data_IF_374699145347
#
_entry.id   IF_374699145347
#
_cell.length_a   1.000
_cell.length_b   1.000
_cell.length_c   1.000
_cell.angle_alpha   90.00
_cell.angle_beta   90.00
_cell.angle_gamma   90.00
#
_symmetry.space_group_name_H-M   'P 1'
#
loop_
_entity.id
_entity.type
_entity.pdbx_description
1 polymer ?
#
# COMPACT_ATOMS: atom_id res chain seq x y z
N UNK A 1 6.90 -10.31 -16.43
CA UNK A 1 7.70 -10.91 -15.37
C UNK A 1 6.33 -11.55 -13.99
N UNK A 2 7.09 -12.85 -14.26
CA UNK A 2 5.66 -13.38 -12.87
C UNK A 2 6.82 -14.63 -12.58
N UNK A 3 6.83 -14.75 -11.15
CA UNK A 3 7.48 -15.24 -10.14
C UNK A 3 7.01 -17.33 -9.94
N UNK A 4 8.10 -17.64 -9.66
CA UNK A 4 7.61 -18.91 -10.13
C UNK A 4 7.25 -19.57 -8.86
N UNK A 5 6.73 -19.23 -7.74
CA UNK A 5 6.38 -19.96 -6.44
C UNK A 5 4.53 -19.31 -6.32
N UNK A 6 4.16 -20.62 -5.91
CA UNK A 6 3.09 -20.86 -5.78
C UNK A 6 2.28 -20.08 -4.79
N UNK A 7 3.64 -19.14 -3.86
CA UNK A 7 2.88 -18.50 -2.43
C UNK A 7 3.83 -17.37 -2.10
N UNK A 8 3.35 -15.75 -2.17
CA UNK A 8 4.12 -14.87 -2.23
C UNK A 8 4.71 -14.79 -0.95
N UNK A 9 3.61 -15.16 0.46
CA UNK A 9 3.79 -15.09 1.67
C UNK A 9 5.38 -16.09 1.74
N UNK A 10 5.04 -17.20 1.64
CA UNK A 10 6.46 -17.73 1.38
C UNK A 10 7.72 -17.65 0.89
N UNK A 11 7.33 -16.79 -0.56
CA UNK A 11 8.96 -16.72 -0.56
C UNK A 11 9.24 -15.55 -0.03
N UNK A 12 8.48 -14.68 0.52
CA UNK A 12 9.20 -13.48 1.18
C UNK A 12 9.62 -14.60 2.52
N UNK A 13 9.20 -15.03 3.08
CA UNK A 13 9.72 -15.86 4.15
C UNK A 13 11.18 -16.38 3.76
N UNK A 14 11.11 -17.02 2.52
CA UNK A 14 12.43 -17.71 1.97
C UNK A 14 13.79 -16.80 1.61
N UNK A 15 13.19 -15.98 0.61
CA UNK A 15 14.19 -14.89 0.23
C UNK A 15 14.25 -13.63 1.03
N UNK A 16 13.28 -13.38 2.54
CA UNK A 16 12.68 -12.00 2.67
C UNK A 16 14.42 -11.54 3.49
N UNK A 17 15.54 -12.23 4.05
CA UNK A 17 16.24 -12.06 4.38
C UNK A 17 17.77 -11.43 3.27
N UNK A 18 17.37 -12.31 2.53
CA UNK A 18 18.69 -12.07 1.28
C UNK A 18 18.50 -10.58 0.62
N UNK A 19 16.69 -10.26 0.50
CA UNK A 19 16.32 -9.07 0.00
C UNK A 19 16.85 -7.77 0.97
N UNK A 20 16.72 -7.98 2.23
CA UNK A 20 16.49 -7.03 3.41
C UNK A 20 17.83 -6.70 3.50
N UNK A 21 19.17 -8.14 3.12
CA UNK A 21 20.49 -7.21 2.59
C UNK A 21 20.76 -6.88 2.02
N UNK A 22 20.39 -6.86 0.68
CA UNK A 22 20.55 -6.39 -1.07
C UNK A 22 20.23 -5.06 -0.63
N UNK A 23 19.06 -4.76 -0.31
CA UNK A 23 17.70 -3.88 -0.43
C UNK A 23 17.40 -2.63 0.98
N UNK A 24 17.53 -3.49 1.44
CA UNK A 24 17.44 -3.14 3.24
C UNK A 24 16.07 -2.63 3.37
N UNK A 25 15.56 -2.50 4.75
CA UNK A 25 13.93 -3.08 5.10
C UNK A 25 13.38 -1.74 4.10
N UNK A 26 11.93 -2.30 3.93
CA UNK A 26 11.03 -1.09 3.25
C UNK A 26 10.93 0.27 4.05
N UNK A 27 10.28 -0.14 5.38
CA UNK A 27 10.02 0.47 6.32
C UNK A 27 11.16 0.96 7.26
N UNK A 28 12.40 0.65 7.08
CA UNK A 28 13.25 1.33 8.27
C UNK A 28 14.15 2.48 8.02
N UNK A 29 14.88 3.11 8.84
CA UNK A 29 15.52 4.19 9.17
C UNK A 29 16.68 4.03 8.19
N UNK A 30 17.27 5.36 7.38
CA UNK A 30 18.07 5.54 6.27
C UNK A 30 19.95 4.88 6.88
N UNK A 31 19.64 5.20 8.55
CA UNK A 31 20.92 4.80 9.34
C UNK A 31 20.99 3.55 9.20
N UNK A 32 22.38 3.39 8.96
CA UNK A 32 23.13 2.49 8.81
C UNK A 32 23.26 1.42 10.43
N UNK A 33 22.30 0.16 10.67
CA UNK A 33 22.76 -0.37 11.44
C UNK A 33 21.83 -1.23 11.68
N UNK A 34 21.90 -2.75 11.88
CA UNK A 34 20.90 -3.76 11.70
C UNK A 34 19.82 -3.54 12.66
N UNK A 35 18.60 -2.97 12.30
CA UNK A 35 17.24 -2.30 12.96
C UNK A 35 16.72 -3.04 13.80
N UNK A 36 16.99 -3.97 14.57
CA UNK A 36 16.29 -4.65 15.61
C UNK A 36 16.04 -3.90 16.79
N UNK A 37 15.18 -3.28 16.52
CA UNK A 37 14.80 -2.87 17.85
C UNK A 37 13.47 -1.35 17.56
N UNK A 38 12.08 -1.48 18.07
CA UNK A 38 11.82 -0.96 18.56
C UNK A 38 11.17 0.91 17.68
N UNK A 39 11.72 1.01 16.78
CA UNK A 39 11.20 2.40 16.10
C UNK A 39 10.36 2.15 14.81
N UNK A 40 10.48 0.44 14.77
CA UNK A 40 9.06 0.82 13.92
C UNK A 40 7.59 0.90 14.55
N UNK A 41 7.56 0.69 16.04
CA UNK A 41 6.46 1.15 16.49
C UNK A 41 6.05 2.53 16.57
N UNK A 42 7.07 3.43 16.08
CA UNK A 42 7.03 4.95 16.32
C UNK A 42 6.28 5.47 15.10
N UNK A 43 6.01 4.52 13.92
CA UNK A 43 5.35 5.03 12.69
C UNK A 43 4.04 5.73 12.82
N UNK A 44 3.02 5.27 13.66
CA UNK A 44 1.56 5.50 14.47
C UNK A 44 2.04 5.73 15.68
N UNK A 45 2.81 6.10 16.60
CA UNK A 45 2.72 6.36 17.80
C UNK A 45 1.37 6.89 18.47
N UNK A 46 0.75 6.43 19.48
CA UNK A 46 -0.38 6.93 19.94
C UNK A 46 -0.74 8.42 20.49
N UNK A 47 0.47 9.22 20.20
CA UNK A 47 0.72 10.77 20.32
C UNK A 47 0.63 11.22 19.28
N UNK A 48 0.66 11.07 18.06
CA UNK A 48 0.72 11.35 16.93
C UNK A 48 -1.35 10.90 16.25
N UNK A 49 -1.98 10.49 16.98
CA UNK A 49 -3.35 9.73 16.61
C UNK A 49 -4.25 11.28 16.64
N UNK A 50 -3.93 11.93 17.85
CA UNK A 50 -4.69 13.02 18.38
C UNK A 50 -4.95 14.05 17.84
N UNK A 51 -4.25 15.01 17.43
CA UNK A 51 -4.01 16.60 16.96
C UNK A 51 -4.29 16.28 15.08
N UNK A 52 -4.27 17.32 14.41
CA UNK A 52 -3.98 17.87 13.28
C UNK A 52 -3.30 18.48 13.37
N UNK A 53 -1.75 18.35 12.64
CA UNK A 53 -0.77 18.60 12.42
C UNK A 53 -0.44 18.62 10.48
N UNK A 54 0.23 19.73 10.06
CA UNK A 54 0.89 20.04 9.39
C UNK A 54 2.02 18.67 8.80
N UNK A 55 2.68 18.30 10.20
CA UNK A 55 3.53 16.94 9.97
C UNK A 55 2.62 15.76 9.86
N UNK A 56 1.11 15.56 10.02
CA UNK A 56 0.82 14.16 9.46
C UNK A 56 -0.28 14.24 8.35
N UNK A 57 -0.30 15.29 7.40
CA UNK A 57 -0.99 15.31 6.18
C UNK A 57 -0.13 16.63 5.54
N UNK A 58 -0.20 16.11 4.29
CA UNK A 58 0.69 16.88 3.75
C UNK A 58 -0.12 17.60 2.32
N UNK A 59 -0.18 18.56 1.79
CA UNK A 59 -1.29 18.62 0.90
C UNK A 59 0.52 19.78 -0.28
N UNK A 60 -0.62 18.38 -1.55
CA UNK A 60 0.55 19.66 -2.35
C UNK A 60 -0.37 21.08 -2.78
N UNK A 61 1.14 22.10 -3.25
CA UNK A 61 0.38 23.16 -3.52
C UNK A 61 0.48 23.81 -5.19
N UNK A 62 -0.83 23.87 -5.64
CA UNK A 62 -0.40 24.44 -7.52
C UNK A 62 0.09 25.39 -7.51
N UNK A 63 0.41 25.27 -8.67
CA UNK A 63 1.50 25.95 -9.27
C UNK A 63 1.64 27.45 -9.14
N UNK A 64 0.64 27.91 -8.95
CA UNK A 64 -0.23 29.65 -9.18
C UNK A 64 0.05 29.96 -7.72
N UNK A 65 0.49 29.15 -6.41
CA UNK A 65 0.48 29.25 -5.22
C UNK A 65 -1.07 29.43 -4.39
N UNK A 66 -1.88 29.00 -5.42
CA UNK A 66 -3.69 29.03 -4.93
C UNK A 66 -3.61 27.68 -3.91
N UNK A 67 -4.25 27.48 -3.28
CA UNK A 67 -4.92 26.61 -2.00
C UNK A 67 -5.42 25.57 -3.11
N UNK A 68 -4.88 24.75 -3.51
CA UNK A 68 -5.59 23.99 -5.00
C UNK A 68 -4.36 22.93 -4.54
N UNK A 69 -4.68 21.76 -4.52
CA UNK A 69 -3.74 20.80 -4.02
C UNK A 69 -4.35 19.52 -2.95
N UNK A 70 -3.62 18.57 -3.38
CA UNK A 70 -3.79 16.90 -2.93
C UNK A 70 -3.56 16.69 -1.61
N UNK A 71 -3.93 16.22 -0.69
CA UNK A 71 -3.55 16.07 0.60
C UNK A 71 -3.33 14.69 0.79
N UNK A 72 -2.04 14.37 1.14
CA UNK A 72 -1.67 13.04 1.51
C UNK A 72 -1.76 12.33 2.67
N UNK A 73 -2.62 11.70 3.02
CA UNK A 73 -2.79 10.94 4.44
C UNK A 73 -1.86 10.42 5.20
N UNK A 74 -1.14 10.80 6.50
CA UNK A 74 -0.21 9.87 6.76
C UNK A 74 0.02 8.88 6.72
N UNK A 75 -0.82 7.49 6.44
CA UNK A 75 -0.30 6.57 6.42
C UNK A 75 0.72 6.41 4.84
N UNK A 76 0.27 7.11 3.98
CA UNK A 76 0.62 7.51 2.93
C UNK A 76 1.80 7.89 2.62
N UNK A 77 2.39 9.13 3.81
CA UNK A 77 3.74 9.77 4.13
C UNK A 77 4.77 9.20 4.75
N UNK A 78 4.64 7.42 5.26
CA UNK A 78 5.28 6.83 5.53
C UNK A 78 4.89 5.11 5.05
N UNK A 79 4.72 5.35 4.17
CA UNK A 79 4.65 4.09 3.02
C UNK A 79 6.10 2.93 3.10
N UNK A 80 5.41 2.02 3.39
CA UNK A 80 6.74 1.23 3.26
C UNK A 80 7.81 0.53 2.41
N UNK A 81 8.17 1.71 0.89
CA UNK A 81 8.67 2.14 -0.06
C UNK A 81 10.11 1.91 -0.39
N UNK A 82 10.98 2.07 0.54
CA UNK A 82 12.57 2.23 0.82
C UNK A 82 13.29 1.08 0.49
N UNK A 83 12.86 -0.08 -0.24
CA UNK A 83 13.42 -1.22 -0.57
C UNK A 83 13.66 -1.17 -1.78
N UNK A 84 12.63 -0.62 -2.63
CA UNK A 84 12.08 -0.30 -3.87
C UNK A 84 13.54 1.33 -4.39
N UNK A 85 13.85 2.05 -3.11
CA UNK A 85 14.53 3.15 -3.93
C UNK A 85 15.89 2.75 -4.02
N UNK A 86 16.75 1.46 -3.21
CA UNK A 86 17.69 1.31 -3.12
C UNK A 86 17.80 -0.16 -4.56
N UNK A 87 16.81 -0.64 -5.01
CA UNK A 87 16.41 -1.42 -6.85
C UNK A 87 18.00 -1.00 -7.27
N UNK A 88 18.81 -2.05 -7.76
CA UNK A 88 20.04 -1.66 -8.99
C UNK A 88 18.97 -2.16 -10.32
N UNK A 89 19.22 -0.87 -11.11
CA UNK A 89 18.18 -1.92 -12.49
C UNK A 89 19.09 -2.37 -13.47
N UNK A 90 20.30 -2.66 -12.94
CA UNK A 90 21.29 -3.58 -13.95
C UNK A 90 21.33 -4.84 -13.20
N UNK A 91 21.24 -5.07 -11.96
CA UNK A 91 20.47 -6.34 -11.18
C UNK A 91 19.39 -7.16 -11.60
N UNK A 92 18.30 -6.01 -12.04
CA UNK A 92 16.95 -6.94 -12.54
C UNK A 92 17.49 -7.68 -13.83
N UNK A 93 17.39 -8.94 -13.74
CA UNK A 93 18.00 -9.98 -15.04
C UNK A 93 16.42 -11.10 -14.84
N UNK A 94 16.45 -12.19 -15.52
CA UNK A 94 15.42 -13.12 -15.82
C UNK A 94 15.28 -13.69 -14.45
N UNK A 95 16.40 -13.64 -12.98
CA UNK A 95 16.14 -14.19 -12.09
C UNK A 95 15.74 -13.48 -10.93
N UNK A 96 15.39 -11.96 -10.95
CA UNK A 96 15.94 -10.86 -10.45
C UNK A 96 14.24 -10.24 -10.76
N UNK A 97 12.72 -10.09 -10.17
CA UNK A 97 11.55 -9.70 -10.77
C UNK A 97 11.42 -8.71 -10.09
N UNK A 98 11.14 -7.55 -10.14
CA UNK A 98 10.50 -6.34 -9.68
C UNK A 98 9.23 -6.47 -8.80
N UNK A 99 8.41 -7.78 -9.22
CA UNK A 99 7.24 -8.43 -8.65
C UNK A 99 7.84 -8.39 -7.36
N UNK A 100 8.94 -8.88 -6.44
CA UNK A 100 9.21 -9.75 -5.82
C UNK A 100 9.88 -7.91 -4.71
N UNK A 101 10.84 -7.36 -5.01
CA UNK A 101 11.00 -6.08 -4.13
C UNK A 101 9.46 -5.28 -3.90
N UNK A 102 8.58 -5.29 -4.66
CA UNK A 102 7.13 -4.85 -4.83
C UNK A 102 6.29 -5.71 -3.79
N UNK A 103 6.40 -6.93 -3.94
CA UNK A 103 5.66 -8.11 -2.67
C UNK A 103 6.23 -7.53 -1.17
N UNK A 104 7.55 -7.52 -1.37
CA UNK A 104 8.33 -7.02 0.21
C UNK A 104 7.92 -6.07 0.74
N UNK A 105 7.62 -4.70 -0.38
CA UNK A 105 7.20 -3.92 0.26
C UNK A 105 5.62 -3.87 0.71
N UNK A 106 5.08 -4.60 -0.16
CA UNK A 106 3.77 -4.89 0.58
C UNK A 106 3.64 -5.29 1.81
N UNK A 107 4.19 -6.73 1.89
CA UNK A 107 4.49 -7.53 3.23
C UNK A 107 4.54 -6.28 4.48
N UNK A 108 5.77 -5.84 4.22
CA UNK A 108 6.45 -4.54 5.62
C UNK A 108 5.35 -3.80 6.05
N UNK A 109 4.66 -3.60 4.47
CA UNK A 109 3.15 -2.47 4.55
C UNK A 109 2.20 -3.00 5.40
N UNK A 110 1.93 -4.01 4.96
CA UNK A 110 0.85 -4.79 5.73
C UNK A 110 1.00 -5.48 7.52
N UNK A 111 2.36 -5.29 7.22
CA UNK A 111 2.66 -5.63 9.09
C UNK A 111 2.31 -4.67 9.99
N UNK A 112 3.31 -3.63 9.34
CA UNK A 112 2.89 -2.16 9.93
C UNK A 112 1.88 -1.72 9.92
N UNK A 113 0.66 -2.10 9.29
CA UNK A 113 -0.65 -1.53 9.40
C UNK A 113 -1.46 -2.20 10.70
N UNK A 114 -0.97 -3.79 10.79
CA UNK A 114 -1.72 -4.41 11.73
C UNK A 114 -1.72 -3.93 12.68
N UNK A 115 -0.22 -3.68 13.05
CA UNK A 115 0.25 -2.62 14.92
C UNK A 115 -0.59 -1.79 14.92
N UNK A 116 -0.42 -0.63 13.89
CA UNK A 116 -1.53 0.60 14.15
C UNK A 116 -2.93 0.33 14.03
N UNK A 117 -3.70 -0.42 13.36
CA UNK A 117 -5.02 -1.13 13.45
C UNK A 117 -5.24 -1.46 14.64
N UNK A 118 -4.74 -2.27 15.17
CA UNK A 118 -4.50 -2.52 17.01
C UNK A 118 -4.74 -1.59 17.93
N UNK A 119 -3.80 -0.59 17.78
CA UNK A 119 -4.04 0.39 18.37
C UNK A 119 -4.94 2.10 18.75
N UNK A 120 -5.23 1.29 17.11
CA UNK A 120 -6.59 2.15 17.16
C UNK A 120 -7.86 2.11 17.25
N UNK A 121 -8.19 0.69 17.03
CA UNK A 121 -9.32 0.30 17.79
C UNK A 121 -9.38 0.15 19.31
N UNK A 122 -8.37 -0.09 19.64
CA UNK A 122 -8.16 0.28 21.58
C UNK A 122 -8.77 1.72 21.96
N UNK A 123 -8.31 2.57 20.83
CA UNK A 123 -8.45 4.22 20.93
C UNK A 123 -9.86 4.64 20.48
N UNK A 124 -10.38 3.98 19.64
CA UNK A 124 -11.71 4.16 19.15
C UNK A 124 -12.66 2.87 18.74
N UNK A 125 -12.92 1.71 19.92
CA UNK A 125 -14.07 0.83 19.65
C UNK A 125 -15.02 0.99 18.86
N UNK A 126 -15.97 -0.09 17.59
CA UNK A 126 -16.94 -0.13 17.20
C UNK A 126 -16.61 0.73 16.22
N UNK A 127 -15.57 1.23 15.53
CA UNK A 127 -15.26 2.54 14.18
C UNK A 127 -15.89 1.59 13.32
N UNK A 128 -16.13 0.57 12.95
CA UNK A 128 -17.10 -0.25 11.85
C UNK A 128 -15.43 0.35 10.68
N UNK A 129 -14.45 0.75 10.72
CA UNK A 129 -13.35 0.41 9.72
C UNK A 129 -12.58 -0.73 9.95
N UNK A 130 -12.51 -1.88 9.06
CA UNK A 130 -11.96 -3.09 9.45
C UNK A 130 -10.57 -2.90 8.31
N UNK A 131 -9.84 -3.45 9.44
CA UNK A 131 -8.30 -3.68 9.07
C UNK A 131 -7.79 -3.77 7.09
N UNK A 132 -8.97 -4.58 6.67
CA UNK A 132 -8.63 -4.62 5.29
C UNK A 132 -9.12 -3.60 4.58
N UNK A 133 -9.56 -2.41 5.01
CA UNK A 133 -9.62 -1.57 4.02
C UNK A 133 -8.50 -0.36 3.84
N UNK A 134 -7.98 -0.58 5.11
CA UNK A 134 -6.17 0.13 4.98
C UNK A 134 -5.75 -0.85 4.45
N UNK A 135 -5.44 -1.98 4.74
CA UNK A 135 -4.32 -2.59 3.59
C UNK A 135 -5.25 -2.53 1.99
N UNK A 136 -6.30 -2.18 1.24
CA UNK A 136 -7.10 -1.76 0.69
C UNK A 136 -6.34 -0.27 -0.03
N UNK A 137 -6.13 0.43 1.25
CA UNK A 137 -5.74 2.06 0.59
C UNK A 137 -4.36 1.97 0.60
N UNK A 138 -3.37 1.20 1.24
CA UNK A 138 -1.69 1.29 1.07
C UNK A 138 -1.83 0.07 -0.20
N UNK A 139 -2.53 -0.59 -0.54
CA UNK A 139 -2.41 -1.29 -1.59
C UNK A 139 -2.52 -0.23 -3.14
N UNK A 140 -3.71 0.00 -3.08
CA UNK A 140 -3.94 1.17 -4.13
C UNK A 140 -2.80 2.45 -3.91
N UNK A 141 -1.84 2.75 -2.97
CA UNK A 141 -0.57 3.74 -3.16
C UNK A 141 0.44 3.09 -3.50
N UNK A 142 0.54 1.84 -2.95
CA UNK A 142 1.53 0.75 -3.63
C UNK A 142 1.58 0.94 -5.16
N UNK A 143 0.37 0.79 -5.42
CA UNK A 143 -0.03 0.25 -7.00
C UNK A 143 0.23 1.78 -7.99
N UNK A 144 0.16 3.10 -7.43
CA UNK A 144 -0.17 4.36 -7.95
C UNK A 144 1.72 4.47 -7.93
N UNK A 145 2.37 4.26 -7.28
CA UNK A 145 3.92 4.78 -6.87
C UNK A 145 4.60 3.59 -7.99
N UNK A 146 4.23 2.35 -8.55
CA UNK A 146 4.52 1.82 -9.36
C UNK A 146 4.14 2.42 -10.79
N UNK A 147 3.02 2.65 -10.92
CA UNK A 147 2.48 3.16 -11.91
C UNK A 147 2.65 4.75 -12.72
N UNK A 148 3.45 5.19 -11.74
CA UNK A 148 4.44 6.76 -11.91
C UNK A 148 2.83 7.51 -11.67
N UNK A 149 1.79 7.14 -11.42
CA UNK A 149 0.47 8.03 -11.15
C UNK A 149 0.52 9.08 -9.55
N UNK A 150 1.39 8.27 -8.65
CA UNK A 150 1.41 8.62 -6.96
C UNK A 150 2.02 10.50 -7.20
N UNK A 151 0.62 11.54 -6.76
CA UNK A 151 0.52 12.51 -6.49
C UNK A 151 1.25 13.13 -5.32
N UNK A 152 1.94 12.69 -4.55
CA UNK A 152 2.88 12.93 -3.46
C UNK A 152 4.00 13.57 -3.67
N UNK A 153 3.82 15.16 -3.32
CA UNK A 153 5.14 16.08 -3.75
C UNK A 153 6.05 16.26 -2.71
N UNK A 154 5.60 16.07 -1.48
CA UNK A 154 6.58 16.07 -0.09
C UNK A 154 7.09 17.18 0.52
N UNK A 155 8.13 17.40 0.72
CA UNK A 155 9.06 18.48 0.92
C UNK A 155 10.39 18.49 0.46
N UNK A 156 11.24 18.63 -0.06
CA UNK A 156 12.05 18.88 -1.01
C UNK A 156 12.91 17.76 -1.11
N UNK A 157 13.30 17.58 0.40
CA UNK A 157 13.92 15.64 0.84
C UNK A 157 13.38 15.20 0.26
N UNK A 158 12.37 14.91 0.38
CA UNK A 158 11.24 13.21 0.07
C UNK A 158 11.07 13.65 -1.54
N UNK A 159 10.97 15.00 -2.28
CA UNK A 159 10.52 14.63 -3.24
C UNK A 159 11.78 14.37 -4.45
N UNK A 160 13.27 14.77 -4.06
CA UNK A 160 14.02 14.03 -4.67
C UNK A 160 14.13 12.88 -4.50
N UNK A 161 13.84 11.99 -3.27
CA UNK A 161 13.41 10.66 -3.04
C UNK A 161 12.62 9.77 -3.95
N UNK A 162 11.50 10.55 -4.55
CA UNK A 162 10.28 10.36 -5.16
C UNK A 162 10.97 10.10 -6.88
N UNK A 163 11.99 11.34 -6.74
CA UNK A 163 12.27 11.28 -8.38
C UNK A 163 13.16 10.04 -8.38
N UNK A 164 14.32 10.22 -7.51
CA UNK A 164 15.16 9.06 -7.45
C UNK A 164 14.26 7.68 -7.79
N UNK A 165 12.78 7.01 -7.17
CA UNK A 165 12.27 6.23 -7.35
C UNK A 165 11.82 5.78 -8.86
N UNK A 166 11.07 7.43 -8.93
CA UNK A 166 10.42 7.06 -9.99
C UNK A 166 11.47 6.77 -11.55
N UNK A 167 12.84 7.58 -11.23
CA UNK A 167 13.58 7.14 -12.52
C UNK A 167 14.43 5.86 -12.46
N UNK A 168 14.22 5.06 -11.21
CA UNK A 168 14.63 3.68 -11.03
C UNK A 168 13.51 2.89 -11.79
N UNK A 169 12.29 3.26 -11.31
CA UNK A 169 11.10 2.56 -12.11
C UNK A 169 11.25 2.62 -13.65
N UNK A 170 11.55 3.70 -13.83
CA UNK A 170 11.32 4.12 -15.38
C UNK A 170 12.49 3.29 -16.43
N UNK A 171 14.03 3.29 -15.50
CA UNK A 171 14.76 2.78 -15.87
C UNK A 171 14.58 0.93 -15.75
N UNK A 172 13.74 0.21 -14.73
CA UNK A 172 13.29 -1.33 -14.84
C UNK A 172 12.41 -1.48 -15.94
N UNK A 173 11.19 -0.23 -15.78
CA UNK A 173 10.63 -0.76 -17.16
C UNK A 173 11.02 -0.39 -18.73
N UNK A 174 11.94 0.17 -19.03
CA UNK A 174 12.68 0.31 -20.14
C UNK A 174 13.52 -1.20 -20.82
N UNK A 175 13.91 -1.77 -19.27
CA UNK A 175 14.47 -2.96 -19.58
C UNK A 175 13.46 -4.15 -19.48
N UNK A 176 12.31 -4.29 -19.14
CA UNK A 176 11.22 -5.49 -19.13
C UNK A 176 10.79 -4.90 -20.97
N UNK A 177 10.39 -3.24 -21.13
CA UNK A 177 10.29 -3.33 -22.49
C UNK A 177 11.10 -3.41 -23.94
N UNK A 178 12.92 -3.52 -23.16
CA UNK A 178 13.33 -3.94 -24.13
C UNK A 178 12.88 -5.26 -24.91
N UNK A 179 13.30 -6.07 -23.62
CA UNK A 179 13.09 -7.83 -23.49
C UNK A 179 11.45 -8.26 -23.89
N UNK A 180 10.63 -7.49 -23.67
CA UNK A 180 9.65 -7.95 -24.73
C UNK A 180 9.81 -8.06 -26.27
N UNK A 181 9.45 -9.29 -26.83
CA UNK A 181 9.05 -9.93 -28.08
C UNK A 181 8.09 -8.89 -28.83
N UNK A 182 7.29 -9.98 -29.57
CA UNK A 182 6.11 -9.27 -30.60
C UNK A 182 5.39 -8.10 -29.74
N UNK A 183 5.18 -8.30 -28.17
CA UNK A 183 3.97 -7.35 -27.30
C UNK A 183 5.19 -6.16 -27.60
N UNK A 184 6.21 -5.76 -27.46
CA UNK A 184 6.94 -4.66 -27.57
C UNK A 184 6.76 -3.21 -28.49
N UNK A 185 5.91 -3.95 -29.44
CA UNK A 185 5.28 -2.29 -30.26
C UNK A 185 4.02 -2.36 -30.28
N UNK A 186 3.38 -3.04 -29.25
CA UNK A 186 1.86 -2.61 -28.61
C UNK A 186 2.29 -1.72 -27.52
N UNK A 187 3.62 -1.17 -26.80
CA UNK A 187 3.49 0.19 -26.14
C UNK A 187 4.70 0.68 -26.60
N UNK A 188 4.04 1.87 -26.78
CA UNK A 188 4.65 3.25 -27.49
C UNK A 188 5.43 4.14 -27.29
N UNK A 189 5.01 4.14 -25.41
CA UNK A 189 5.25 5.16 -24.90
C UNK A 189 6.71 4.62 -24.23
N UNK A 190 8.19 4.70 -24.71
CA UNK A 190 9.30 4.34 -24.05
C UNK A 190 9.69 5.76 -23.52
N UNK A 191 9.34 6.41 -22.82
CA UNK A 191 9.62 7.63 -22.29
C UNK A 191 9.50 7.32 -20.23
N UNK A 192 7.70 7.18 -20.36
CA UNK A 192 7.51 6.90 -18.94
C UNK A 192 7.27 5.23 -18.92
N UNK A 193 6.71 4.52 -20.29
CA UNK A 193 6.25 3.18 -19.88
C UNK A 193 4.71 3.35 -19.47
N UNK A 194 3.61 4.51 -19.53
CA UNK A 194 2.74 4.13 -18.40
C UNK A 194 1.73 2.95 -19.20
N UNK A 195 1.48 3.16 -20.24
CA UNK A 195 0.59 1.39 -20.35
C UNK A 195 1.48 -0.16 -20.26
N UNK A 196 2.54 0.17 -20.44
CA UNK A 196 3.70 -1.22 -19.97
C UNK A 196 3.23 -1.27 -18.14
N UNK A 197 3.32 -0.15 -17.56
CA UNK A 197 3.16 0.13 -15.66
C UNK A 197 2.22 -0.60 -15.41
N UNK A 198 0.51 -0.16 -16.33
CA UNK A 198 -0.41 -0.09 -15.88
C UNK A 198 -1.21 -1.77 -16.28
N UNK A 199 -0.29 -2.42 -17.29
CA UNK A 199 -0.62 -3.85 -17.90
C UNK A 199 0.20 -5.02 -16.52
N UNK A 200 1.29 -4.43 -16.27
CA UNK A 200 1.99 -4.39 -15.46
C UNK A 200 1.09 -4.46 -13.96
N UNK A 201 1.00 -4.06 -13.63
CA UNK A 201 0.44 -3.82 -12.37
C UNK A 201 -0.84 -4.85 -12.45
N UNK A 202 -2.08 -4.80 -13.16
CA UNK A 202 -2.97 -5.57 -13.37
C UNK A 202 -2.77 -6.99 -13.68
N UNK A 203 -1.61 -7.23 -14.13
CA UNK A 203 -1.37 -8.56 -13.93
C UNK A 203 -0.90 -9.47 -12.76
N UNK A 204 -0.14 -8.31 -12.49
CA UNK A 204 0.58 -9.14 -10.91
C UNK A 204 0.04 -8.59 -9.15
N UNK A 205 -1.10 -7.41 -9.29
CA UNK A 205 -1.99 -7.07 -8.52
C UNK A 205 -2.71 -7.90 -7.08
N UNK A 206 -2.73 -8.86 -8.06
CA UNK A 206 -3.26 -10.42 -7.18
C UNK A 206 -2.53 -10.86 -6.26
N UNK A 207 -1.27 -11.02 -6.68
CA UNK A 207 0.02 -11.52 -5.72
C UNK A 207 0.39 -10.46 -4.85
N UNK A 208 0.32 -9.52 -5.34
CA UNK A 208 0.82 -8.01 -4.38
C UNK A 208 -0.36 -8.03 -3.65
N UNK A 209 -1.33 -7.98 -3.87
CA UNK A 209 -2.47 -8.66 -2.53
C UNK A 209 -2.26 -9.60 -1.82
N UNK A 210 -2.03 -10.35 -2.10
CA UNK A 210 -1.77 -11.70 -0.98
C UNK A 210 -0.78 -11.47 -0.33
N UNK A 211 0.61 -10.69 -0.84
CA UNK A 211 1.61 -10.21 0.08
C UNK A 211 1.33 -9.26 0.99
N UNK A 212 0.32 -8.00 1.04
CA UNK A 212 -0.01 -6.87 1.79
C UNK A 212 -0.94 -7.59 2.86
N UNK A 213 -1.49 -8.75 2.29
CA UNK A 213 -2.54 -9.63 3.46
C UNK A 213 -2.06 -10.51 4.32
N UNK A 214 -0.34 -10.87 3.85
CA UNK A 214 0.16 -11.97 4.74
C UNK A 214 -0.55 -12.05 6.51
N UNK A 215 -0.25 -11.08 6.89
CA UNK A 215 -0.23 -10.89 8.02
C UNK A 215 -1.66 -10.45 8.71
N UNK A 216 -2.38 -10.38 8.00
CA UNK A 216 -4.50 -10.07 8.37
C UNK A 216 -4.43 -11.16 9.30
N UNK A 217 -5.36 -10.75 10.00
CA UNK A 217 -5.73 -11.94 11.15
C UNK A 217 -7.22 -12.73 10.26
N UNK A 218 -7.39 -14.20 10.09
CA UNK A 218 -8.12 -15.01 9.81
C UNK A 218 -9.43 -14.76 10.13
N UNK A 219 -9.91 -13.66 10.89
CA UNK A 219 -11.41 -13.21 11.29
C UNK A 219 -11.53 -12.02 10.30
N UNK A 220 -10.47 -11.81 9.70
CA UNK A 220 -10.89 -10.32 8.63
C UNK A 220 -11.14 -10.18 7.81
N UNK A 221 -12.39 -9.61 7.85
CA UNK A 221 -13.49 -9.23 6.53
C UNK A 221 -13.45 -8.01 5.89
N UNK A 222 -13.24 -7.89 4.56
CA UNK A 222 -13.23 -6.51 3.53
C UNK A 222 -14.94 -6.31 3.75
N UNK A 223 -15.44 -5.48 3.75
CA UNK A 223 -16.93 -4.77 4.08
C UNK A 223 -17.40 -4.85 3.08
N UNK A 224 -17.16 -4.56 1.92
CA UNK A 224 -17.85 -5.36 0.26
C UNK A 224 -18.50 -6.75 -0.26
N UNK A 225 -19.01 -6.93 -0.05
CA UNK A 225 -19.56 -8.27 -0.42
C UNK A 225 -19.15 -8.25 -2.30
N UNK A 226 -17.76 -9.10 -2.30
CA UNK A 226 -17.01 -8.95 -3.19
C UNK A 226 -16.40 -10.34 -3.66
N UNK A 227 -16.79 -10.82 -2.88
CA UNK A 227 -16.16 -12.08 -2.99
C UNK A 227 -17.59 -13.18 -3.65
N UNK A 228 -17.48 -14.59 -4.03
CA UNK A 228 -18.42 -15.40 -4.73
C UNK A 228 -18.74 -14.79 -5.75
N UNK A 229 -20.20 -15.42 -6.52
CA UNK A 229 -20.98 -15.00 -8.15
C UNK A 229 -21.40 -13.87 -7.85
N UNK A 230 -21.56 -12.75 -8.97
CA UNK A 230 -22.38 -11.42 -9.15
C UNK A 230 -23.46 -11.60 -8.41
N UNK A 231 -24.46 -12.79 -8.49
CA UNK A 231 -25.72 -12.91 -8.01
C UNK A 231 -25.91 -12.70 -5.95
N UNK A 232 -24.56 -13.11 -5.84
CA UNK A 232 -24.84 -13.72 -4.36
C UNK A 232 -23.01 -13.05 -4.11
N UNK A 233 -23.62 -11.57 -3.90
CA UNK A 233 -21.73 -11.21 -3.30
C UNK A 233 -21.88 -11.58 -1.80
N UNK A 234 -20.76 -11.92 -1.78
CA UNK A 234 -19.94 -12.20 -0.11
C UNK A 234 -18.57 -12.08 0.48
N UNK A 235 -18.73 -10.99 1.73
CA UNK A 235 -17.34 -10.39 2.56
C UNK A 235 -16.48 -11.53 2.36
N UNK A 236 -15.43 -11.04 1.92
CA UNK A 236 -14.17 -12.21 2.40
C UNK A 236 -14.01 -13.13 3.58
N UNK A 237 -14.39 -14.49 3.42
CA UNK A 237 -13.94 -15.12 4.36
C UNK A 237 -13.33 -14.85 5.15
N UNK A 238 -11.79 -14.50 4.97
CA UNK A 238 -10.45 -14.60 6.06
C UNK A 238 -9.24 -13.44 5.07
N UNK A 239 -8.79 -13.77 6.22
CA UNK A 239 -7.08 -12.66 5.94
C UNK A 239 -7.71 -11.75 4.26
N UNK A 240 -8.53 -10.96 5.01
CA UNK A 240 -8.82 -9.74 3.82
C UNK A 240 -8.70 -10.61 1.91
N UNK A 241 -9.19 -11.71 2.34
CA UNK A 241 -8.88 -12.84 0.68
C UNK A 241 -9.81 -13.21 0.29
N UNK A 242 -10.61 -13.37 -1.14
CA UNK A 242 -11.61 -14.27 -1.75
C UNK A 242 -11.13 -15.43 -2.11
N UNK A 243 -11.78 -16.53 -1.28
CA UNK A 243 -11.26 -17.66 -1.60
C UNK A 243 -11.20 -18.08 -3.17
N UNK A 244 -10.49 -19.31 -3.75
CA UNK A 244 -10.21 -19.51 -5.07
C UNK A 244 -11.69 -20.25 -5.23
N UNK A 245 -12.53 -20.11 -6.14
CA UNK A 245 -14.26 -20.38 -6.52
C UNK A 245 -13.23 -21.36 -7.83
N UNK A 246 -13.98 -22.28 -8.19
CA UNK A 246 -13.73 -23.66 -9.18
C UNK A 246 -13.96 -23.08 -10.38
N UNK A 247 -14.82 -21.70 -10.73
CA UNK A 247 -14.53 -21.19 -11.91
C UNK A 247 -14.01 -19.80 -12.20
N UNK A 248 -13.87 -19.72 -11.04
CA UNK A 248 -12.78 -18.21 -11.58
C UNK A 248 -11.22 -18.58 -12.32
N UNK A 249 -11.15 -18.27 -13.33
CA UNK A 249 -9.46 -18.50 -14.24
C UNK A 249 -8.41 -18.14 -12.98
N UNK A 250 -7.78 -18.65 -12.78
CA UNK A 250 -6.66 -17.88 -11.81
C UNK A 250 -5.59 -17.47 -13.30
N UNK A 251 -5.43 -16.15 -12.85
CA UNK A 251 -4.08 -15.86 -13.41
C UNK A 251 -3.19 -16.62 -13.72
N UNK A 252 -2.75 -17.07 -11.90
CA UNK A 252 -1.59 -18.69 -11.92
C UNK A 252 -2.24 -19.54 -11.03
N UNK A 253 -1.48 -20.60 -11.31
CA UNK A 253 -1.45 -21.99 -10.28
C UNK A 253 -0.61 -21.40 -9.19
N UNK A 254 -1.26 -21.87 -7.88
CA UNK A 254 -0.79 -21.80 -6.85
C UNK A 254 -1.67 -20.91 -5.91
N UNK A 255 -1.41 -19.54 -5.97
CA UNK A 255 -1.68 -18.18 -4.90
C UNK A 255 -3.73 -18.66 -4.34
N UNK A 256 -3.57 -18.53 -2.90
CA UNK A 256 -5.11 -18.53 -2.93
C UNK A 256 -6.09 -17.54 -2.79
N UNK A 257 -5.56 -16.51 -3.42
CA UNK A 257 -6.53 -15.26 -4.04
C UNK A 257 -6.34 -15.24 -5.69
N UNK A 258 -7.85 -15.42 -5.91
CA UNK A 258 -8.27 -15.54 -7.31
C UNK A 258 -8.95 -13.95 -7.65
N UNK A 259 -9.28 -13.21 -6.77
CA UNK A 259 -9.96 -12.04 -7.02
C UNK A 259 -9.19 -11.41 -5.64
N UNK A 260 -8.78 -9.90 -5.81
CA UNK A 260 -8.21 -8.72 -4.95
C UNK A 260 -9.84 -8.25 -4.63
N UNK A 261 -10.12 -8.01 -3.64
CA UNK A 261 -11.42 -7.58 -3.37
C UNK A 261 -12.02 -6.42 -3.29
N UNK A 262 -11.01 -5.50 -3.88
CA UNK A 262 -10.75 -4.17 -3.59
C UNK A 262 -10.34 -3.21 -5.04
N UNK A 263 -11.13 -2.52 -6.23
CA UNK A 263 -10.75 -1.42 -6.96
C UNK A 263 -10.49 -0.14 -6.55
N UNK A 264 -9.61 0.02 -5.12
CA UNK A 264 -9.37 1.22 -5.14
C UNK A 264 -7.82 1.60 -6.06
N UNK A 265 -7.24 0.61 -6.30
CA UNK A 265 -6.11 1.12 -7.20
C UNK A 265 -6.39 1.21 -7.94
N UNK A 266 -8.15 1.21 -9.01
CA UNK A 266 -8.48 2.06 -9.90
C UNK A 266 -9.13 3.18 -10.23
N UNK A 267 -9.14 3.93 -8.84
CA UNK A 267 -9.95 4.63 -8.46
C UNK A 267 -9.25 6.45 -8.42
N UNK A 268 -8.94 7.44 -9.08
CA UNK A 268 -8.05 8.29 -8.57
C UNK A 268 -7.72 8.75 -6.73
N UNK A 269 -6.21 8.79 -7.32
CA UNK A 269 -5.79 8.82 -5.73
C UNK A 269 -6.50 10.27 -4.74
N UNK A 270 -6.74 11.25 -5.15
CA UNK A 270 -7.15 12.54 -4.33
C UNK A 270 -8.46 11.98 -4.03
N UNK A 271 -9.27 11.54 -4.81
CA UNK A 271 -10.57 11.04 -3.81
C UNK A 271 -10.16 9.61 -2.99
N UNK A 272 -9.24 9.27 -3.44
CA UNK A 272 -9.26 8.26 -2.30
C UNK A 272 -8.74 8.82 -1.21
N UNK A 273 -7.63 9.74 -0.54
CA UNK A 273 -6.97 10.65 0.11
C UNK A 273 -8.53 11.76 0.57
N UNK A 274 -9.58 12.12 -0.10
CA UNK A 274 -10.54 12.90 0.25
C UNK A 274 -11.65 12.18 1.14
N UNK A 275 -11.81 10.74 0.30
CA UNK A 275 -12.49 9.77 1.35
C UNK A 275 -12.42 9.61 2.94
N UNK A 276 -10.59 8.92 2.72
CA UNK A 276 -9.90 8.22 4.06
C UNK A 276 -10.34 9.72 4.40
N UNK A 277 -9.98 10.64 4.56
CA UNK A 277 -9.66 12.11 5.60
C UNK A 277 -11.03 11.91 6.24
N UNK A 278 -11.87 12.00 5.40
CA UNK A 278 -13.59 12.52 5.82
C UNK A 278 -14.01 11.43 6.92
N UNK A 279 -13.48 10.05 6.90
CA UNK A 279 -13.81 9.39 7.57
C UNK A 279 -13.10 9.24 8.44
N UNK A 280 -11.97 9.46 8.38
CA UNK A 280 -10.90 9.38 9.76
C UNK A 280 -11.43 11.13 10.69
N UNK A 281 -11.60 12.20 10.09
CA UNK A 281 -12.39 13.26 10.82
C UNK A 281 -13.45 13.10 11.71
N UNK A 282 -14.08 12.20 11.05
CA UNK A 282 -16.03 12.19 11.28
C UNK A 282 -15.69 11.07 12.79
N UNK A 283 -14.78 10.07 12.90
CA UNK A 283 -14.52 9.50 13.85
C UNK A 283 -13.87 9.88 14.80
N UNK A 284 -13.02 10.81 14.85
CA UNK A 284 -12.43 11.38 15.91
C UNK A 284 -13.13 12.74 16.05
N UNK A 285 -14.13 13.28 15.43
CA UNK A 285 -14.87 14.18 15.93
C UNK A 285 -16.16 13.43 16.93
N UNK A 286 -16.46 12.58 16.49
CA UNK A 286 -16.96 11.87 17.60
C UNK A 286 -16.61 11.81 18.85
N UNK A 287 -15.54 10.95 19.06
CA UNK A 287 -15.19 10.67 20.14
C UNK A 287 -14.57 12.12 20.90
N UNK A 288 -14.30 13.04 20.16
CA UNK A 288 -14.17 14.42 21.01
C UNK A 288 -15.07 15.27 22.08
N UNK A 289 -16.69 15.18 20.90
CA UNK A 289 -17.60 15.35 21.34
C UNK A 289 -18.17 14.52 22.72
N UNK A 290 -18.14 13.22 22.77
CA UNK A 290 -18.10 12.42 24.00
C UNK A 290 -17.51 12.73 25.17
N UNK A 291 -16.58 13.11 24.64
CA UNK A 291 -15.30 13.68 25.82
C UNK A 291 -15.84 14.82 26.19
N UNK A 292 -16.29 15.37 25.67
CA UNK A 292 -16.60 16.72 26.06
C UNK A 292 -17.90 16.90 26.84
N UNK A 293 -18.93 16.00 26.12
CA UNK A 293 -20.00 16.17 27.18
C UNK A 293 -19.90 15.38 28.18
N UNK A 294 -19.50 13.96 28.98
CA UNK A 294 -19.15 13.58 30.11
C UNK A 294 -18.66 14.59 30.52
N UNK A 295 -17.00 14.94 30.39
CA UNK A 295 -16.30 16.59 31.02
C UNK A 295 -17.55 17.41 31.38
N UNK A 296 -18.28 17.72 30.75
CA UNK A 296 -18.84 19.25 31.03
C UNK A 296 -20.40 18.39 32.26
N UNK A 297 -20.91 17.18 32.19
CA UNK A 297 -21.78 16.54 32.77
C UNK A 297 -21.19 16.14 34.33
N UNK A 298 -19.85 15.77 33.88
CA UNK A 298 -19.16 15.62 35.24
C UNK A 298 -18.74 16.78 36.53
N UNK A 299 -18.70 17.93 35.62
CA UNK A 299 -18.71 19.50 35.96
C UNK A 299 -19.84 19.88 36.68
N UNK A 300 -20.90 19.51 36.27
CA UNK A 300 -22.48 19.77 36.59
C UNK A 300 -22.62 19.23 37.52
N UNK A 301 -22.91 17.98 37.91
CA UNK A 301 -22.65 17.24 38.82
C UNK A 301 -21.91 17.79 40.62
#
# INVERSE_FOLDING_TARGET
ETVSTNDPCQLIEDKGDELLGAHGDPCGNVSGNGGTGNDDLKRFSKERVAEYDNKKMKCSYGSNGKNEGACAPFRRLHVCDKNLEQIKPHTITATHNLLLDVCLAAKYEGESLKGYHEQYEVQYPSSGSTMCTELARSFADIGDIVRGKDLYSGNKKENKQREKLDKKLKDIFGKIHGNLKDARTHYSDTTNYYQLREDWWTANRSTVWEAITCGAPDYAQYFRGTCGNTKIPSKTPNKCRCPKTSDGKAIKAGGNVSIVPTYFDYVPQFLRWVRGMGRRFCRKKKKKVENLQNNVVEKIK
#
